data_IF_772550408122
#
_entry.id   IF_772550408122
#
_cell.length_a   1.000
_cell.length_b   1.000
_cell.length_c   1.000
_cell.angle_alpha   90.00
_cell.angle_beta   90.00
_cell.angle_gamma   90.00
#
_symmetry.space_group_name_H-M   'P 1'
#
loop_
_entity.id
_entity.type
_entity.pdbx_description
1 polymer ?
#
# COMPACT_ATOMS: atom_id res chain seq x y z
N UNK A 1 2.20 -5.73 20.97
CA UNK A 1 1.58 -4.40 20.60
C UNK A 1 0.16 -5.94 19.89
N UNK A 2 -1.04 -4.92 20.71
CA UNK A 2 -1.91 -5.49 20.32
C UNK A 2 -2.77 -4.71 19.36
N UNK A 3 -3.51 -5.83 18.43
CA UNK A 3 -4.05 -4.87 16.81
C UNK A 3 -5.19 -6.04 16.62
N UNK A 4 -6.44 -5.61 16.01
CA UNK A 4 -7.26 -5.90 15.49
C UNK A 4 -7.04 -6.94 13.99
N UNK A 5 -7.16 -8.25 14.08
CA UNK A 5 -6.30 -8.84 13.49
C UNK A 5 -7.12 -9.12 12.21
N UNK A 6 -8.24 -8.50 11.67
CA UNK A 6 -9.15 -8.24 10.41
C UNK A 6 -8.67 -7.05 9.98
N UNK A 7 -8.50 -6.23 10.81
CA UNK A 7 -7.94 -4.50 10.12
C UNK A 7 -7.07 -4.55 9.75
N UNK A 8 -5.78 -5.65 10.34
CA UNK A 8 -4.46 -5.92 10.00
C UNK A 8 -4.25 -6.68 8.85
N UNK A 9 -5.36 -7.70 8.53
CA UNK A 9 -5.01 -8.30 7.08
C UNK A 9 -5.64 -7.12 6.04
N UNK A 10 -6.49 -6.40 6.68
CA UNK A 10 -7.26 -5.77 5.36
C UNK A 10 -5.94 -4.53 5.32
N UNK A 11 -5.60 -4.34 6.12
CA UNK A 11 -4.24 -3.20 6.04
C UNK A 11 -3.41 -3.70 5.06
N UNK A 12 -2.77 -4.93 5.04
CA UNK A 12 -1.88 -5.89 4.57
C UNK A 12 -2.25 -5.93 3.03
N UNK A 13 -3.36 -6.71 2.84
CA UNK A 13 -4.03 -6.98 1.34
C UNK A 13 -3.82 -5.87 0.31
N UNK A 14 -4.35 -4.59 1.19
CA UNK A 14 -4.20 -3.19 0.39
C UNK A 14 -2.58 -2.85 -0.18
N UNK A 15 -2.04 -2.68 0.99
CA UNK A 15 -0.40 -2.65 0.73
C UNK A 15 -0.04 -3.80 -0.46
N UNK A 16 -0.36 -5.15 -0.87
CA UNK A 16 0.38 -6.33 -1.55
C UNK A 16 -0.46 -6.04 -2.31
N UNK A 17 -1.69 -5.86 -2.78
CA UNK A 17 -2.61 -5.68 -3.92
C UNK A 17 -1.78 -4.27 -4.92
N UNK A 18 -1.60 -2.89 -4.10
CA UNK A 18 -0.88 -1.74 -4.88
C UNK A 18 0.32 -2.38 -5.40
N UNK A 19 1.11 -3.17 -4.65
CA UNK A 19 2.53 -3.36 -5.05
C UNK A 19 2.39 -4.41 -6.38
N UNK A 20 1.91 -5.46 -5.81
CA UNK A 20 1.14 -6.11 -7.32
C UNK A 20 1.02 -5.67 -9.02
N UNK A 21 0.18 -4.43 -8.50
CA UNK A 21 -0.22 -3.83 -9.18
C UNK A 21 0.78 -2.71 -10.17
N UNK A 22 1.46 -2.36 -8.92
CA UNK A 22 2.71 -1.32 -10.04
C UNK A 22 3.92 -2.18 -10.33
N UNK A 23 4.18 -3.37 -9.15
CA UNK A 23 5.10 -4.07 -9.82
C UNK A 23 5.46 -4.60 -11.12
N UNK A 24 6.44 -4.13 -12.21
CA UNK A 24 6.89 -4.76 -13.07
C UNK A 24 6.71 -6.36 -13.57
N UNK A 25 6.57 -6.61 -14.77
CA UNK A 25 6.70 -8.10 -15.02
C UNK A 25 8.17 -8.63 -14.92
N UNK A 26 8.46 -9.76 -13.96
CA UNK A 26 9.52 -10.08 -14.11
C UNK A 26 10.47 -9.90 -12.79
N UNK A 27 9.70 -8.96 -11.83
CA UNK A 27 10.63 -8.01 -10.91
C UNK A 27 9.30 -8.61 -9.15
N UNK A 28 10.06 -8.85 -8.46
CA UNK A 28 9.63 -9.24 -7.09
C UNK A 28 9.05 -8.52 -6.11
N UNK A 29 7.88 -8.49 -5.37
CA UNK A 29 7.01 -7.91 -4.38
C UNK A 29 7.77 -8.53 -3.13
N UNK A 30 8.93 -7.80 -2.23
CA UNK A 30 9.48 -8.44 -0.96
C UNK A 30 8.53 -7.87 -0.02
N UNK A 31 8.30 -8.51 1.35
CA UNK A 31 7.42 -8.36 2.72
C UNK A 31 8.37 -8.80 3.62
N UNK A 32 8.32 -7.93 4.31
CA UNK A 32 9.65 -8.28 6.02
C UNK A 32 8.61 -7.87 7.35
N UNK A 33 8.97 -9.21 8.07
CA UNK A 33 8.24 -8.88 9.09
C UNK A 33 9.93 -8.65 10.00
N UNK A 34 9.98 -7.54 11.20
CA UNK A 34 10.96 -7.16 11.61
C UNK A 34 9.98 -7.74 13.65
N UNK A 35 11.33 -8.00 14.25
CA UNK A 35 10.92 -8.93 15.63
C UNK A 35 10.25 -7.44 16.62
N UNK A 36 9.87 -6.31 16.47
CA UNK A 36 8.80 -5.32 16.64
C UNK A 36 7.83 -5.39 16.01
N UNK A 37 7.68 -6.12 15.31
CA UNK A 37 6.06 -6.58 14.53
C UNK A 37 5.94 -5.53 13.32
N UNK A 38 7.25 -4.62 12.75
CA UNK A 38 6.59 -3.67 12.22
C UNK A 38 6.93 -4.46 10.67
N UNK A 39 5.93 -4.44 9.75
CA UNK A 39 5.56 -5.21 8.15
C UNK A 39 6.15 -3.91 7.21
N UNK A 40 6.68 -4.19 6.92
CA UNK A 40 7.54 -3.44 5.28
C UNK A 40 7.00 -4.60 3.82
N UNK A 41 5.82 -3.50 2.83
CA UNK A 41 5.78 -4.07 1.52
C UNK A 41 6.99 -2.84 0.58
N UNK A 42 7.20 -3.95 -0.69
CA UNK A 42 8.32 -3.29 -0.96
C UNK A 42 8.13 -4.10 -2.65
N UNK A 43 8.10 -3.37 -3.57
CA UNK A 43 7.76 -3.23 -4.89
C UNK A 43 9.18 -2.78 -5.83
N UNK A 44 8.99 -2.77 -7.27
CA UNK A 44 10.17 -2.35 -7.97
C UNK A 44 9.31 -1.22 -9.26
N UNK A 45 8.50 -0.80 -8.73
CA UNK A 45 7.64 -0.16 -9.24
C UNK A 45 8.46 0.98 -9.90
N UNK A 46 7.72 2.11 -10.45
CA UNK A 46 7.82 3.19 -10.90
C UNK A 46 8.58 4.60 -9.29
N UNK A 47 7.78 4.03 -8.62
CA UNK A 47 7.50 4.56 -7.64
C UNK A 47 6.29 5.75 -7.22
N UNK A 48 6.84 6.76 -5.79
CA UNK A 48 5.86 7.93 -6.36
C UNK A 48 6.29 9.46 -6.22
N UNK A 49 6.42 10.49 -7.13
CA UNK A 49 6.83 11.51 -7.15
C UNK A 49 6.66 12.28 -5.86
N UNK A 50 7.61 12.86 -5.38
CA UNK A 50 7.71 13.51 -3.62
C UNK A 50 6.30 14.30 -3.53
N UNK A 51 6.08 14.99 -4.59
CA UNK A 51 5.43 16.15 -4.21
C UNK A 51 3.87 15.85 -4.08
N UNK A 52 4.14 13.83 -4.38
CA UNK A 52 2.45 13.69 -4.49
C UNK A 52 2.19 12.47 -3.58
N UNK A 53 3.36 12.48 -2.50
CA UNK A 53 4.02 11.43 -1.58
C UNK A 53 2.40 11.30 0.11
N UNK A 54 2.56 13.25 -0.13
CA UNK A 54 1.41 13.24 0.67
C UNK A 54 0.15 12.96 0.46
N UNK A 55 -0.32 12.99 -0.72
CA UNK A 55 -1.49 13.03 -1.18
C UNK A 55 -1.75 11.52 -1.51
N UNK A 56 -0.97 10.07 -1.07
CA UNK A 56 -1.69 9.23 -1.28
C UNK A 56 -2.20 8.30 -0.19
N UNK A 57 -2.20 8.83 0.58
CA UNK A 57 -3.20 8.37 2.17
C UNK A 57 -4.44 9.38 1.86
N UNK A 58 -4.81 10.67 0.83
CA UNK A 58 -6.12 10.94 0.76
C UNK A 58 -7.10 10.27 -0.19
N UNK A 59 -8.20 9.85 0.32
CA UNK A 59 -9.52 9.29 -0.19
C UNK A 59 -9.76 9.42 -1.63
N UNK A 60 -9.75 8.89 -2.75
CA UNK A 60 -9.72 9.05 -4.06
C UNK A 60 -8.92 8.98 -4.57
N UNK A 61 -7.46 9.39 -4.11
CA UNK A 61 -6.37 10.04 -4.99
C UNK A 61 -5.81 8.73 -5.61
N UNK A 62 -5.32 9.16 -6.74
CA UNK A 62 -5.04 8.14 -7.93
C UNK A 62 -3.66 8.76 -8.35
N UNK A 63 -2.44 7.82 -8.48
CA UNK A 63 -1.51 8.85 -9.62
C UNK A 63 -1.99 8.41 -11.04
N UNK A 64 -2.47 7.88 -11.35
CA UNK A 64 -2.95 7.83 -13.05
C UNK A 64 -4.30 7.42 -12.73
N UNK A 65 -5.12 8.33 -13.17
CA UNK A 65 -6.84 8.27 -13.42
C UNK A 65 -6.39 7.76 -14.78
N UNK A 66 -6.57 7.31 -15.69
CA UNK A 66 -6.55 6.08 -16.92
C UNK A 66 -6.92 4.91 -16.41
N UNK A 67 -5.85 4.57 -15.52
CA UNK A 67 -5.80 3.06 -15.29
C UNK A 67 -6.80 2.45 -14.79
N UNK A 68 -7.83 1.66 -15.38
CA UNK A 68 -9.07 1.45 -14.66
C UNK A 68 -8.88 0.29 -13.52
N UNK A 69 -9.04 0.41 -12.11
CA UNK A 69 -8.70 -0.60 -10.69
C UNK A 69 -8.98 0.73 -9.86
N UNK A 70 -9.35 0.11 -8.59
CA UNK A 70 -9.60 0.64 -7.61
C UNK A 70 -10.04 1.95 -7.31
N UNK A 71 -10.89 1.83 -6.10
CA UNK A 71 -11.63 3.55 -5.44
C UNK A 71 -10.40 4.48 -5.02
N UNK A 72 -9.19 4.14 -5.02
CA UNK A 72 -8.37 4.97 -4.13
C UNK A 72 -8.49 5.33 -2.81
N UNK A 73 -9.06 4.37 -2.24
CA UNK A 73 -9.08 3.99 -0.55
C UNK A 73 -8.34 2.99 0.00
N UNK A 74 -7.50 2.26 -0.97
CA UNK A 74 -6.77 1.19 -0.13
C UNK A 74 -5.70 1.70 1.00
N UNK A 75 -5.20 2.87 0.81
CA UNK A 75 -3.76 3.59 1.24
C UNK A 75 -4.52 4.19 2.57
N UNK A 76 -5.54 5.14 1.93
CA UNK A 76 -6.19 5.66 3.25
C UNK A 76 -6.77 4.94 4.32
N UNK A 77 -7.37 3.56 3.84
CA UNK A 77 -7.35 2.66 4.73
C UNK A 77 -6.72 1.84 6.18
N UNK A 78 -5.63 1.93 4.96
CA UNK A 78 -4.62 1.47 5.86
C UNK A 78 -3.46 2.60 6.73
N UNK A 79 -3.72 3.88 6.60
CA UNK A 79 -3.33 4.59 7.51
C UNK A 79 -4.47 4.75 8.41
N UNK A 80 -5.57 4.43 8.51
CA UNK A 80 -6.52 4.96 9.32
C UNK A 80 -6.26 3.81 10.55
N UNK A 81 -6.03 2.67 9.74
CA UNK A 81 -6.01 1.30 10.94
C UNK A 81 -4.22 1.55 11.48
N UNK A 82 -3.47 2.02 11.41
CA UNK A 82 -2.27 1.90 11.85
C UNK A 82 -1.62 3.15 12.33
N UNK A 83 -2.53 3.91 12.33
CA UNK A 83 -2.77 5.48 13.04
C UNK A 83 -3.25 5.00 14.85
#
# INVERSE_FOLDING_TARGET
>A
MRGNRDALYQALRNLVENALKFTPPGTEVEIEVDPGGAVTVSDRGPGVPEAQRALLFQRFWRADRRQSGGAGLGLAITHRIAA
#
